data_IF_554689724855
#
_entry.id   IF_554689724855
#
_cell.length_a   1.000
_cell.length_b   1.000
_cell.length_c   1.000
_cell.angle_alpha   90.00
_cell.angle_beta   90.00
_cell.angle_gamma   90.00
#
_symmetry.space_group_name_H-M   'P 1'
#
loop_
_entity.id
_entity.type
_entity.pdbx_description
1 polymer ?
#
# COMPACT_ATOMS: atom_id res chain seq x y z
N UNK A 1 9.15 -10.87 16.09
CA UNK A 1 11.10 -10.08 16.44
C UNK A 1 11.16 -10.90 14.96
N UNK A 2 11.69 -9.67 14.16
CA UNK A 2 12.36 -10.03 13.10
C UNK A 2 14.13 -9.74 13.42
N UNK A 3 14.73 -11.22 13.43
CA UNK A 3 16.18 -10.71 14.05
C UNK A 3 17.47 -10.06 13.35
N UNK A 4 16.96 -10.19 11.75
CA UNK A 4 17.93 -9.40 10.75
C UNK A 4 16.93 -8.75 9.65
N UNK A 5 16.78 -7.80 9.67
CA UNK A 5 16.06 -6.95 8.80
C UNK A 5 16.26 -6.46 7.19
N UNK A 6 18.04 -6.88 7.33
CA UNK A 6 18.48 -6.41 5.50
C UNK A 6 17.87 -7.45 4.75
N UNK A 7 17.40 -8.89 4.89
CA UNK A 7 16.71 -9.38 4.14
C UNK A 7 15.83 -8.79 3.80
N UNK A 8 14.48 -8.66 4.67
CA UNK A 8 13.85 -8.09 4.36
C UNK A 8 13.59 -6.87 3.32
N UNK A 9 14.53 -6.07 3.46
CA UNK A 9 14.79 -4.57 2.87
C UNK A 9 14.94 -5.58 1.38
N UNK A 10 15.73 -6.10 1.41
CA UNK A 10 16.75 -6.42 -0.13
C UNK A 10 15.42 -7.01 -0.66
N UNK A 11 14.40 -7.55 -0.12
CA UNK A 11 13.21 -8.06 -0.59
C UNK A 11 12.40 -7.15 -1.25
N UNK A 12 12.25 -6.12 -0.02
CA UNK A 12 11.39 -5.25 -0.51
C UNK A 12 12.15 -3.93 -1.61
N UNK A 13 13.38 -4.21 -1.91
CA UNK A 13 14.28 -3.90 -3.04
C UNK A 13 14.08 -4.36 -4.83
N UNK A 14 13.47 -5.73 -4.17
CA UNK A 14 13.15 -6.83 -5.63
C UNK A 14 12.06 -6.83 -5.88
N UNK A 15 11.12 -6.54 -4.70
CA UNK A 15 9.33 -5.83 -5.13
C UNK A 15 9.19 -4.56 -5.85
N UNK A 16 10.06 -3.95 -5.29
CA UNK A 16 10.10 -2.14 -6.18
C UNK A 16 10.30 -2.68 -7.55
N UNK A 17 11.37 -2.83 -8.04
CA UNK A 17 12.27 -3.28 -9.31
C UNK A 17 10.37 -3.90 -10.12
N UNK A 18 9.80 -5.09 -9.45
CA UNK A 18 8.59 -5.91 -10.03
C UNK A 18 7.44 -4.92 -10.72
N UNK A 19 7.09 -4.36 -9.05
CA UNK A 19 5.80 -3.43 -9.50
C UNK A 19 6.62 -1.69 -10.44
N UNK A 20 7.79 -1.52 -10.69
CA UNK A 20 7.59 -0.86 -12.07
C UNK A 20 7.90 -1.01 -13.15
N UNK A 21 8.31 -2.55 -13.44
CA UNK A 21 8.37 -3.22 -14.43
C UNK A 21 6.83 -3.61 -15.34
N UNK A 22 5.95 -3.30 -14.39
CA UNK A 22 4.88 -3.47 -14.88
C UNK A 22 4.15 -2.02 -15.95
N UNK A 23 3.61 -2.88 -17.21
CA UNK A 23 2.59 -2.20 -17.92
C UNK A 23 2.09 -2.79 -18.76
N UNK A 24 0.61 -2.45 -19.02
CA UNK A 24 -0.56 -3.08 -20.01
C UNK A 24 0.16 -3.22 -21.32
N UNK A 25 1.21 -2.43 -22.02
CA UNK A 25 1.64 -2.67 -22.97
C UNK A 25 2.79 -3.94 -23.19
N UNK A 26 3.31 -4.28 -22.22
CA UNK A 26 4.01 -5.57 -22.14
C UNK A 26 3.07 -7.04 -21.81
N UNK A 27 1.88 -6.79 -22.23
CA UNK A 27 0.74 -8.03 -22.32
C UNK A 27 0.80 -8.33 -23.36
N UNK A 28 1.51 -9.40 -23.88
CA UNK A 28 1.94 -9.81 -25.29
C UNK A 28 0.41 -10.59 -25.80
N UNK A 29 -0.50 -11.04 -24.74
CA UNK A 29 -1.55 -11.83 -25.92
C UNK A 29 -2.93 -11.14 -24.84
N UNK A 30 -3.11 -10.50 -25.22
CA UNK A 30 -4.90 -9.24 -24.59
C UNK A 30 -5.57 -10.51 -24.36
N UNK A 31 -5.52 -11.65 -25.28
CA UNK A 31 -6.99 -12.58 -25.24
C UNK A 31 -6.54 -13.80 -24.55
N UNK A 32 -5.33 -14.46 -23.84
CA UNK A 32 -5.78 -14.88 -22.66
C UNK A 32 -5.07 -13.86 -21.74
N UNK A 33 -5.24 -12.99 -21.51
CA UNK A 33 -5.34 -11.69 -19.98
C UNK A 33 -6.45 -11.42 -19.86
N UNK A 34 -7.63 -11.85 -20.44
CA UNK A 34 -9.19 -11.20 -20.25
C UNK A 34 -9.76 -11.01 -18.72
N UNK A 35 -9.40 -11.51 -17.79
CA UNK A 35 -9.87 -11.72 -16.78
C UNK A 35 -8.80 -11.70 -15.50
N UNK A 36 -7.64 -10.70 -15.88
CA UNK A 36 -6.90 -10.39 -14.59
C UNK A 36 -6.16 -11.44 -14.87
N UNK A 37 -5.35 -11.60 -15.76
CA UNK A 37 -4.50 -13.15 -15.92
C UNK A 37 -2.79 -12.29 -15.37
N UNK A 38 -1.80 -13.15 -15.63
CA UNK A 38 -0.43 -13.70 -15.12
C UNK A 38 -0.18 -12.04 -14.38
N UNK A 39 -0.26 -11.33 -15.91
CA UNK A 39 0.66 -9.95 -15.50
C UNK A 39 -0.14 -9.19 -14.36
N UNK A 40 -1.46 -9.27 -14.38
CA UNK A 40 -2.03 -8.06 -13.00
C UNK A 40 -1.97 -8.51 -11.91
N UNK A 41 -1.77 -10.40 -11.85
CA UNK A 41 -1.55 -10.69 -10.59
C UNK A 41 -0.12 -10.25 -10.18
N UNK A 42 0.66 -10.83 -10.79
CA UNK A 42 2.39 -10.16 -10.68
C UNK A 42 2.34 -9.00 -9.63
N UNK A 43 1.76 -8.04 -10.37
CA UNK A 43 2.00 -6.68 -9.64
C UNK A 43 1.13 -6.86 -8.35
N UNK A 44 -0.11 -7.16 -8.45
CA UNK A 44 -0.85 -7.69 -7.18
C UNK A 44 0.24 -7.98 -5.80
N UNK A 45 0.59 -8.78 -6.26
CA UNK A 45 1.17 -10.17 -5.69
C UNK A 45 2.34 -9.23 -4.54
N UNK A 46 3.40 -8.54 -5.92
CA UNK A 46 4.15 -7.39 -5.35
C UNK A 46 3.97 -6.34 -4.46
N UNK A 47 2.70 -5.36 -4.90
CA UNK A 47 2.00 -4.45 -4.13
C UNK A 47 1.70 -5.56 -2.13
N UNK A 48 1.16 -6.47 -2.46
CA UNK A 48 0.75 -6.92 -1.01
C UNK A 48 2.12 -7.18 -0.22
N UNK A 49 2.59 -7.89 -1.10
CA UNK A 49 4.29 -8.39 -0.25
C UNK A 49 4.92 -7.43 0.23
N UNK A 50 5.07 -6.38 -0.50
CA UNK A 50 5.40 -5.15 -0.31
C UNK A 50 5.13 -4.42 0.78
N UNK A 51 3.90 -4.57 0.99
CA UNK A 51 2.79 -3.95 2.31
C UNK A 51 2.67 -5.04 3.55
N UNK A 52 2.85 -6.25 3.05
CA UNK A 52 3.23 -7.01 4.53
C UNK A 52 4.79 -6.98 5.00
N UNK A 53 5.52 -6.59 4.22
CA UNK A 53 7.16 -6.32 4.67
C UNK A 53 7.39 -5.21 5.30
N UNK A 54 6.66 -3.87 4.65
CA UNK A 54 6.85 -2.53 5.61
C UNK A 54 5.77 -3.04 6.86
N UNK A 55 4.56 -3.65 6.87
CA UNK A 55 4.38 -3.90 8.06
C UNK A 55 5.04 -4.67 9.21
N UNK A 56 5.48 -5.25 8.88
CA UNK A 56 6.46 -6.15 9.36
C UNK A 56 7.41 -5.53 10.03
N UNK A 57 8.36 -4.87 9.50
CA UNK A 57 9.51 -3.93 9.61
C UNK A 57 9.13 -2.51 10.67
N UNK A 58 7.70 -2.21 10.56
CA UNK A 58 7.34 -1.25 11.51
C UNK A 58 7.04 -1.78 12.92
N UNK A 59 6.05 -3.48 13.01
CA UNK A 59 5.94 -3.87 13.80
C UNK A 59 7.08 -4.31 14.98
N UNK A 60 8.06 -4.57 13.94
CA UNK A 60 9.59 -5.14 14.78
C UNK A 60 10.42 -4.15 14.75
N UNK A 61 10.10 -2.80 14.91
CA UNK A 61 10.80 -1.87 15.38
C UNK A 61 11.97 -1.71 14.63
N UNK A 62 11.78 -1.90 13.35
CA UNK A 62 13.53 -2.25 12.34
C UNK A 62 12.97 -0.75 11.40
N UNK A 63 12.76 0.07 11.68
CA UNK A 63 12.57 1.64 11.13
C UNK A 63 12.46 2.59 12.09
N UNK A 64 13.15 3.81 11.36
CA UNK A 64 13.32 4.84 12.77
C UNK A 64 11.47 5.83 12.76
N UNK A 65 11.82 6.13 13.90
CA UNK A 65 10.32 7.11 14.05
C UNK A 65 10.19 7.97 13.10
N UNK A 66 11.45 8.77 12.71
CA UNK A 66 11.12 9.84 11.33
C UNK A 66 10.23 8.90 10.05
N UNK A 67 10.73 7.60 10.01
CA UNK A 67 9.51 7.30 9.08
C UNK A 67 8.68 6.73 9.15
N UNK A 68 8.66 5.88 10.14
CA UNK A 68 7.28 5.97 11.01
C UNK A 68 5.90 6.85 11.33
N UNK A 69 6.44 8.51 11.22
CA UNK A 69 5.92 9.74 11.67
C UNK A 69 5.16 10.23 10.39
N UNK A 70 5.83 9.89 9.38
CA UNK A 70 5.61 10.60 7.82
C UNK A 70 4.10 10.68 7.48
N UNK A 71 3.71 11.39 6.94
CA UNK A 71 2.10 12.00 6.48
C UNK A 71 2.10 11.64 4.86
N UNK A 72 1.61 10.85 4.50
CA UNK A 72 1.54 10.24 2.79
C UNK A 72 0.62 11.12 2.71
N UNK A 73 0.32 12.19 1.37
CA UNK A 73 -0.84 12.46 1.01
C UNK A 73 -1.72 11.46 -0.04
N UNK A 74 -2.75 11.38 0.53
CA UNK A 74 -3.66 10.25 -0.86
C UNK A 74 -4.78 10.67 -1.12
N UNK A 75 -5.81 10.36 -2.09
CA UNK A 75 -7.16 10.68 -2.58
C UNK A 75 -8.08 9.78 -1.63
N UNK A 76 -8.64 10.66 -0.93
CA UNK A 76 -9.84 9.35 -0.87
C UNK A 76 -11.05 10.03 -1.21
N UNK A 77 -11.66 8.63 -1.50
CA UNK A 77 -13.47 8.64 -2.47
C UNK A 77 -14.53 8.17 -1.55
N UNK A 78 -15.42 8.47 -1.40
CA UNK A 78 -16.37 8.18 -0.83
C UNK A 78 -17.44 7.10 -1.10
N UNK A 79 -17.73 6.40 -0.66
CA UNK A 79 -18.41 5.17 -0.95
C UNK A 79 -19.96 5.76 -1.15
N UNK A 80 -20.62 5.10 -2.29
CA UNK A 80 -21.93 5.55 -3.31
C UNK A 80 -22.62 4.65 -2.37
N UNK A 81 -22.43 3.83 -1.76
CA UNK A 81 -23.04 2.56 -0.87
C UNK A 81 -22.80 2.74 0.49
N UNK A 82 -23.36 3.07 1.38
CA UNK A 82 -22.40 3.55 3.50
C UNK A 82 -23.09 1.82 3.83
N UNK A 83 -23.63 0.98 3.21
CA UNK A 83 -24.11 -0.46 3.62
C UNK A 83 -23.61 -1.69 3.19
N UNK A 84 -23.75 -2.58 3.29
CA UNK A 84 -23.84 -3.93 3.37
C UNK A 84 -25.03 -4.62 2.23
N UNK A 85 -24.41 -4.36 0.91
CA UNK A 85 -25.97 -4.78 0.34
C UNK A 85 -25.38 -6.47 0.20
N UNK A 86 -26.91 -6.75 0.16
CA UNK A 86 -26.99 -8.61 0.49
C UNK A 86 -26.52 -9.00 -0.83
N UNK A 87 -25.64 -8.71 -2.02
CA UNK A 87 -25.68 -8.79 -3.33
C UNK A 87 -23.59 -8.40 -3.35
N UNK A 88 -23.04 -9.11 -2.52
CA UNK A 88 -21.43 -9.16 -3.17
C UNK A 88 -21.47 -10.00 -3.70
N UNK A 89 -21.31 -9.74 -5.00
CA UNK A 89 -21.04 -10.55 -6.28
C UNK A 89 -19.84 -11.80 -5.91
N UNK A 90 -20.63 -12.95 -5.73
CA UNK A 90 -19.59 -13.96 -5.50
C UNK A 90 -18.76 -14.18 -7.10
N UNK A 91 -19.12 -13.67 -7.94
CA UNK A 91 -18.34 -13.47 -9.33
C UNK A 91 -16.80 -12.64 -9.41
N UNK A 92 -16.61 -12.11 -8.27
CA UNK A 92 -15.27 -11.17 -7.87
C UNK A 92 -15.25 -10.70 -8.65
N UNK A 93 -15.75 -9.25 -9.02
CA UNK A 93 -15.02 -8.30 -9.08
C UNK A 93 -15.79 -7.03 -9.25
N UNK A 94 -15.55 -5.87 -8.15
CA UNK A 94 -16.42 -5.04 -7.68
C UNK A 94 -15.52 -3.60 -8.38
N UNK A 95 -16.04 -3.31 -9.62
CA UNK A 95 -15.37 -1.93 -10.61
C UNK A 95 -15.21 -0.93 -8.59
N UNK A 96 -14.22 -0.34 -8.69
CA UNK A 96 -13.95 1.18 -8.03
C UNK A 96 -14.98 2.09 -8.54
N UNK A 97 -15.03 1.89 -10.22
CA UNK A 97 -15.88 3.32 -10.84
C UNK A 97 -17.31 3.27 -10.24
N UNK A 98 -17.85 1.99 -10.06
CA UNK A 98 -19.00 2.00 -9.72
C UNK A 98 -19.49 1.92 -8.32
N UNK A 99 -18.88 1.79 -7.15
CA UNK A 99 -18.93 2.07 -5.93
C UNK A 99 -18.69 3.27 -5.11
N UNK A 100 -17.71 3.40 -5.62
CA UNK A 100 -17.05 4.94 -4.96
C UNK A 100 -17.18 6.01 -5.87
N UNK A 101 -17.36 7.06 -5.05
CA UNK A 101 -17.73 8.75 -6.11
C UNK A 101 -16.59 8.94 -6.21
N UNK A 102 -16.14 8.95 -7.81
CA UNK A 102 -14.74 9.51 -8.19
C UNK A 102 -14.56 10.58 -8.77
N UNK A 103 -16.16 11.32 -8.93
CA UNK A 103 -15.93 12.82 -8.88
C UNK A 103 -15.28 14.07 -7.94
N UNK A 104 -15.48 13.59 -7.19
CA UNK A 104 -14.85 13.90 -5.73
C UNK A 104 -14.00 13.93 -4.72
N UNK A 105 -12.75 13.96 -5.42
CA UNK A 105 -11.92 13.15 -3.93
C UNK A 105 -11.53 14.22 -3.23
N UNK A 106 -11.40 13.70 -1.87
CA UNK A 106 -11.05 14.63 -0.65
C UNK A 106 -9.38 14.11 -0.20
N UNK A 107 -9.07 15.20 0.02
CA UNK A 107 -7.64 14.96 0.44
C UNK A 107 -7.66 14.42 1.61
N UNK A 108 -6.42 13.20 1.88
CA UNK A 108 -6.13 12.18 3.12
C UNK A 108 -5.13 12.50 3.48
N UNK A 109 -4.57 12.12 4.50
CA UNK A 109 -3.01 11.99 4.76
C UNK A 109 -3.11 10.62 5.68
N UNK A 110 -2.11 9.75 5.56
CA UNK A 110 -1.95 8.41 6.11
C UNK A 110 -0.37 8.30 6.50
N UNK A 111 -0.45 7.22 7.51
CA UNK A 111 1.15 7.09 8.01
C UNK A 111 1.49 6.01 7.19
N UNK A 112 2.59 5.76 7.00
CA UNK A 112 2.77 4.43 6.50
C UNK A 112 2.07 3.08 6.74
N UNK A 113 2.08 2.79 8.22
CA UNK A 113 1.55 1.40 9.03
C UNK A 113 -0.13 1.71 7.89
N UNK A 114 -1.02 3.16 8.55
CA UNK A 114 -2.11 2.72 7.87
C UNK A 114 -2.15 2.62 6.10
N UNK A 115 -1.06 3.42 5.86
CA UNK A 115 -1.46 2.77 3.98
C UNK A 115 -1.17 1.67 4.04
N UNK A 116 -0.06 0.55 4.32
CA UNK A 116 0.30 -0.52 4.04
C UNK A 116 -0.85 -1.41 4.86
N UNK A 117 -1.27 -0.99 5.71
CA UNK A 117 -2.90 -1.31 5.81
C UNK A 117 -3.90 -1.52 4.95
N UNK A 118 -4.17 -0.55 3.92
CA UNK A 118 -5.30 -0.68 3.11
C UNK A 118 -4.95 -1.40 2.28
N UNK A 119 -3.67 -1.91 2.06
CA UNK A 119 -2.93 -2.47 0.95
C UNK A 119 -3.35 -3.84 1.12
N UNK A 120 -2.94 -4.25 2.45
CA UNK A 120 -2.51 -5.79 3.01
C UNK A 120 -4.29 -6.05 2.64
N UNK A 121 -4.75 -5.43 3.72
CA UNK A 121 -6.13 -5.87 3.11
C UNK A 121 -7.47 -5.21 2.74
N UNK A 122 -6.96 -5.26 1.68
CA UNK A 122 -7.80 -4.92 0.12
C UNK A 122 -8.75 -5.75 0.12
N UNK A 123 -9.99 -5.16 -0.08
CA UNK A 123 -11.17 -6.49 -0.42
C UNK A 123 -11.24 -5.48 -2.04
N UNK A 124 -10.76 -4.40 -2.49
CA UNK A 124 -10.13 -4.11 -4.22
C UNK A 124 -9.02 -3.70 -4.63
N UNK A 125 -8.97 -4.36 -5.72
CA UNK A 125 -7.87 -3.68 -6.05
C UNK A 125 -7.84 -3.34 -7.40
N UNK A 126 -7.56 -1.69 -7.89
CA UNK A 126 -7.90 -1.10 -9.56
C UNK A 126 -6.34 -0.72 -10.17
N UNK A 127 -5.78 -0.66 -10.72
CA UNK A 127 -4.61 -0.21 -11.36
C UNK A 127 -4.92 0.69 -12.75
N UNK A 128 -4.37 1.75 -12.38
CA UNK A 128 -4.77 2.79 -13.72
C UNK A 128 -2.99 2.97 -14.03
N UNK A 129 -3.00 2.89 -15.42
CA UNK A 129 -1.67 2.74 -16.00
C UNK A 129 -1.52 4.21 -16.64
N UNK A 130 -0.35 4.56 -17.04
CA UNK A 130 -0.03 6.37 -17.36
C UNK A 130 -0.78 6.26 -18.93
N UNK A 131 -0.67 7.46 -19.42
CA UNK A 131 -1.79 7.28 -20.80
C UNK A 131 -0.64 6.31 -22.10
N UNK A 132 0.43 6.09 -21.98
CA UNK A 132 1.13 5.85 -22.28
C UNK A 132 1.29 4.14 -22.47
N UNK A 133 0.58 3.59 -21.70
CA UNK A 133 0.30 2.20 -21.21
C UNK A 133 1.20 1.13 -20.53
N UNK A 134 2.62 1.92 -20.38
CA UNK A 134 3.86 1.46 -20.13
C UNK A 134 4.02 1.03 -18.46
N UNK A 135 3.36 1.99 -17.72
CA UNK A 135 3.51 1.98 -16.16
C UNK A 135 2.89 1.74 -15.65
N UNK A 136 2.32 1.85 -14.22
CA UNK A 136 1.60 2.34 -13.33
C UNK A 136 1.50 3.70 -12.89
N UNK A 137 0.53 4.39 -12.62
CA UNK A 137 0.36 5.89 -12.87
C UNK A 137 0.12 5.96 -11.30
N UNK A 138 -0.91 5.23 -10.74
CA UNK A 138 -1.79 5.18 -9.39
C UNK A 138 -2.56 3.63 -9.76
N UNK A 139 -2.60 3.51 -8.17
CA UNK A 139 -3.55 2.66 -7.57
C UNK A 139 -4.74 2.59 -6.88
N UNK A 140 -6.29 2.47 -6.96
CA UNK A 140 -7.29 2.54 -5.79
C UNK A 140 -7.14 1.17 -5.21
N UNK A 141 -7.49 1.37 -4.06
CA UNK A 141 -7.57 0.07 -2.70
C UNK A 141 -8.54 0.85 -2.02
N UNK A 142 -9.44 -0.22 -1.58
CA UNK A 142 -10.34 -0.63 -0.36
C UNK A 142 -10.23 -1.30 0.16
N UNK A 143 -9.72 -1.14 1.24
CA UNK A 143 -9.82 -2.26 2.40
C UNK A 143 -11.30 -2.81 3.27
N UNK A 144 -11.60 -4.19 3.46
CA UNK A 144 -11.98 -4.61 4.11
C UNK A 144 -12.95 -3.90 5.21
N UNK A 145 -11.86 -3.18 5.70
CA UNK A 145 -12.66 -2.17 6.96
C UNK A 145 -13.16 -1.01 6.60
N UNK A 146 -12.42 -0.37 5.34
CA UNK A 146 -13.46 0.75 4.77
C UNK A 146 -13.95 0.23 3.68
N UNK A 147 -14.62 -0.46 2.90
CA UNK A 147 -15.16 -0.82 1.39
C UNK A 147 -16.51 -0.17 1.47
N UNK A 148 -17.44 0.17 2.83
CA UNK A 148 -18.56 1.34 2.72
C UNK A 148 -18.25 2.41 3.24
N UNK A 149 -16.91 2.98 3.41
CA UNK A 149 -16.59 4.16 3.38
C UNK A 149 -16.05 4.99 2.77
N UNK A 150 -14.69 4.02 1.99
CA UNK A 150 -13.85 4.79 0.97
C UNK A 150 -13.08 4.07 0.42
N UNK A 151 -12.79 4.34 -0.77
CA UNK A 151 -11.38 3.69 -1.53
C UNK A 151 -10.38 4.94 -1.38
N UNK A 152 -9.33 4.69 -1.29
CA UNK A 152 -8.35 5.39 -1.29
C UNK A 152 -7.32 5.45 -3.48
N UNK A 153 -7.05 6.81 -3.87
CA UNK A 153 -5.98 6.30 -4.81
C UNK A 153 -4.34 7.08 -4.35
N UNK A 154 -3.65 5.87 -5.08
CA UNK A 154 -2.31 5.70 -4.20
C UNK A 154 -1.66 5.96 -5.39
N UNK A 155 -0.65 6.97 -5.69
CA UNK A 155 0.33 6.96 -7.09
C UNK A 155 1.12 6.12 -6.57
N UNK A 156 1.65 5.56 -7.65
CA UNK A 156 2.46 4.59 -7.60
C UNK A 156 3.88 4.38 -7.03
N UNK A 157 4.44 6.06 -7.77
CA UNK A 157 5.65 6.39 -7.40
C UNK A 157 5.46 7.22 -5.87
N UNK A 158 4.46 7.10 -5.17
CA UNK A 158 4.35 7.53 -3.78
C UNK A 158 4.70 6.57 -2.76
N UNK A 159 4.00 5.24 -3.19
CA UNK A 159 4.26 4.15 -2.96
C UNK A 159 5.80 3.50 -2.68
N UNK A 160 6.03 3.46 -4.05
CA UNK A 160 7.91 3.34 -4.29
C UNK A 160 8.48 4.19 -3.32
N UNK A 161 8.48 5.18 -3.53
CA UNK A 161 9.15 6.13 -2.28
C UNK A 161 9.21 5.97 -1.27
N UNK A 162 8.15 5.40 -0.40
CA UNK A 162 7.93 5.15 0.70
C UNK A 162 8.94 3.87 0.84
N UNK A 163 8.73 2.63 0.05
CA UNK A 163 9.84 1.54 -0.12
C UNK A 163 11.19 1.73 -0.33
N UNK A 164 11.44 2.85 -0.90
CA UNK A 164 12.93 3.12 -1.53
C UNK A 164 13.31 4.05 0.35
N UNK A 165 12.28 4.56 0.75
CA UNK A 165 12.76 5.14 2.27
C UNK A 165 13.07 4.23 3.21
N UNK A 166 12.33 2.91 3.02
CA UNK A 166 12.35 1.59 4.39
C UNK A 166 13.71 1.00 3.85
N UNK A 167 14.10 1.00 2.41
CA UNK A 167 15.00 0.31 2.24
C UNK A 167 16.54 0.86 2.84
N UNK A 168 16.94 2.11 2.64
CA UNK A 168 17.81 3.17 2.62
C UNK A 168 17.71 3.53 4.08
N UNK A 169 16.50 2.95 5.00
CA UNK A 169 16.32 3.78 6.64
C UNK A 169 17.36 2.76 7.55
N UNK A 170 18.67 3.01 7.75
CA UNK A 170 18.99 1.92 9.19
C UNK A 170 19.17 2.07 10.51
N UNK A 171 18.54 1.81 10.99
CA UNK A 171 18.18 1.76 12.26
C UNK A 171 19.71 2.01 12.93
N UNK A 172 20.27 3.27 13.56
CA UNK A 172 21.56 2.79 13.95
C UNK A 172 21.89 3.02 15.71
N UNK A 173 20.47 2.99 16.72
CA UNK A 173 20.91 2.72 17.72
C UNK A 173 19.21 3.24 18.32
N UNK A 174 18.74 2.46 19.47
CA UNK A 174 17.87 2.92 20.93
C UNK A 174 18.19 3.88 21.53
N UNK A 175 17.11 4.89 21.77
CA UNK A 175 17.34 5.85 22.55
C UNK A 175 16.25 5.49 23.83
N UNK A 176 16.23 5.31 24.92
CA UNK A 176 15.20 4.99 25.92
C UNK A 176 15.71 6.36 26.84
N UNK A 177 14.44 7.39 26.82
CA UNK A 177 13.88 7.94 28.20
C UNK A 177 13.47 7.68 28.61
N UNK A 178 14.12 8.07 30.46
CA UNK A 178 13.74 7.73 31.46
C UNK A 178 11.93 8.76 31.31
N UNK A 179 10.96 8.29 31.41
CA UNK A 179 10.06 9.53 32.03
C UNK A 179 9.93 9.93 33.87
N UNK A 180 9.88 11.36 33.48
CA UNK A 180 10.36 12.52 34.71
C UNK A 180 9.05 11.87 35.39
N UNK A 181 7.85 11.17 35.15
CA UNK A 181 6.57 11.08 35.85
C UNK A 181 6.53 9.78 35.94
N UNK A 182 7.36 9.00 36.29
CA UNK A 182 7.02 7.27 36.47
C UNK A 182 6.09 6.79 35.59
N UNK A 183 5.67 7.71 34.68
CA UNK A 183 4.94 6.47 33.15
C UNK A 183 6.12 5.86 32.73
N UNK A 184 5.62 4.81 31.24
CA UNK A 184 6.66 3.97 30.69
C UNK A 184 7.48 5.11 29.86
N UNK A 185 8.47 4.01 30.03
CA UNK A 185 9.91 4.29 29.51
C UNK A 185 9.82 5.25 27.52
N UNK A 186 10.02 6.33 27.11
CA UNK A 186 9.50 6.77 25.94
C UNK A 186 11.15 5.93 25.37
N UNK A 187 10.30 5.56 24.19
CA UNK A 187 11.26 4.37 22.96
C UNK A 187 11.69 5.43 21.79
N UNK A 188 12.61 5.98 21.63
CA UNK A 188 13.45 6.60 20.46
C UNK A 188 13.89 5.97 19.58
N UNK A 189 13.94 5.54 18.26
CA UNK A 189 14.82 5.01 16.98
C UNK A 189 14.97 6.18 16.46
N UNK A 190 16.19 6.10 15.94
CA UNK A 190 17.02 6.84 15.23
C UNK A 190 18.15 6.05 14.06
#
# INVERSE_FOLDING_TARGET
MIFESWYWKRELADLVSEIQAWGPRHIQDRDEDVWGGESGFRVEKSLFQSAMVVRRLIDSHKVTDRLKGKSIPVLGYGAKMPEPHTTLSILGSVSIFEWFEMEKPEPLNMAPYNLASEILHSFTLEFIANDAGTNIDAFFVASERNQFVRAISIPCNTWVSILNSIIDDGVAGIEVKASSNGGDPKIELY
#
